data_IF_468053828047
#
_entry.id   IF_468053828047
#
_cell.length_a   1.000
_cell.length_b   1.000
_cell.length_c   1.000
_cell.angle_alpha   90.00
_cell.angle_beta   90.00
_cell.angle_gamma   90.00
#
_symmetry.space_group_name_H-M   'P 1'
#
loop_
_entity.id
_entity.type
_entity.pdbx_description
1 polymer ?
#
# COMPACT_ATOMS: atom_id res chain seq x y z
N UNK A 1 -7.26 13.97 -3.12
CA UNK A 1 -5.76 14.38 -3.92
C UNK A 1 -5.18 12.71 -4.50
N UNK A 2 -6.15 13.03 -5.88
CA UNK A 2 -5.43 11.83 -6.52
C UNK A 2 -4.20 11.73 -7.08
N UNK A 3 -3.27 10.96 -6.56
CA UNK A 3 -1.68 11.47 -6.93
C UNK A 3 -1.50 10.43 -8.02
N UNK A 4 -2.57 10.16 -9.07
CA UNK A 4 -2.28 9.57 -10.16
C UNK A 4 -1.84 10.19 -11.34
N UNK A 5 -1.60 11.37 -11.22
CA UNK A 5 -1.75 11.94 -12.73
C UNK A 5 -0.39 11.41 -13.28
N UNK A 6 0.87 11.14 -12.20
CA UNK A 6 2.02 10.90 -12.90
C UNK A 6 3.00 10.04 -12.35
N UNK A 7 1.85 8.82 -11.16
CA UNK A 7 2.31 7.43 -11.29
C UNK A 7 2.09 6.10 -11.95
N UNK A 8 3.23 5.73 -12.64
CA UNK A 8 2.90 4.99 -13.41
C UNK A 8 3.26 3.15 -12.88
N UNK A 9 2.70 2.20 -13.49
CA UNK A 9 3.12 0.88 -12.76
C UNK A 9 3.32 -0.14 -14.31
N UNK A 10 4.93 -0.35 -13.84
CA UNK A 10 4.76 -1.48 -14.73
C UNK A 10 5.42 -2.59 -14.05
N UNK A 11 5.28 -4.13 -14.45
CA UNK A 11 5.89 -5.43 -14.02
C UNK A 11 7.07 -5.47 -14.46
N UNK A 12 7.81 -5.09 -15.40
CA UNK A 12 8.87 -5.24 -16.19
C UNK A 12 9.54 -4.04 -15.94
N UNK A 13 11.24 -4.60 -15.41
CA UNK A 13 12.36 -3.14 -15.38
C UNK A 13 12.54 -2.53 -16.67
N UNK A 14 11.96 -1.08 -16.06
CA UNK A 14 11.83 0.05 -17.13
C UNK A 14 12.79 1.17 -16.41
N UNK A 15 14.21 2.02 -17.43
CA UNK A 15 14.91 2.49 -16.65
C UNK A 15 13.96 3.75 -16.05
N UNK A 16 15.10 3.60 -14.56
CA UNK A 16 14.46 5.03 -13.12
C UNK A 16 13.19 3.96 -12.83
N UNK A 17 12.73 3.48 -13.00
CA UNK A 17 11.70 2.23 -12.00
C UNK A 17 12.19 2.14 -11.13
N UNK A 18 11.10 2.48 -9.76
CA UNK A 18 11.70 1.48 -8.91
C UNK A 18 10.72 0.33 -8.42
N UNK A 19 10.64 -0.43 -7.42
CA UNK A 19 10.26 -1.53 -7.23
C UNK A 19 9.14 -1.16 -6.37
N UNK A 20 8.04 -1.14 -6.38
CA UNK A 20 7.08 -0.92 -5.24
C UNK A 20 7.25 -1.39 -4.00
N UNK A 21 7.60 -0.15 -2.48
CA UNK A 21 8.25 0.05 -1.41
C UNK A 21 6.81 -0.76 -0.14
N UNK A 22 5.70 -0.51 -0.90
CA UNK A 22 4.48 -2.00 -0.01
C UNK A 22 5.09 -3.62 0.26
N UNK A 23 4.98 -3.80 -1.38
CA UNK A 23 5.59 -5.26 -2.16
C UNK A 23 6.09 -5.50 -3.30
N UNK A 24 6.91 -5.82 -3.16
CA UNK A 24 8.22 -5.92 -4.35
C UNK A 24 7.73 -6.50 -5.39
N UNK A 25 6.93 -7.66 -4.76
CA UNK A 25 6.29 -8.55 -6.06
C UNK A 25 5.04 -8.08 -7.25
N UNK A 26 4.29 -6.82 -6.31
CA UNK A 26 3.24 -6.07 -6.92
C UNK A 26 3.88 -5.69 -8.00
N UNK A 27 5.01 -5.34 -8.51
CA UNK A 27 5.45 -4.70 -9.49
C UNK A 27 6.07 -3.30 -9.27
N UNK A 28 6.71 -2.59 -10.29
CA UNK A 28 7.42 -1.33 -10.23
C UNK A 28 6.43 -0.43 -10.54
N UNK A 29 7.38 0.86 -9.92
CA UNK A 29 6.49 2.23 -9.93
C UNK A 29 7.30 3.12 -11.17
N UNK A 30 6.91 4.01 -11.94
CA UNK A 30 7.63 5.00 -12.63
C UNK A 30 7.21 6.75 -12.33
N UNK A 31 8.03 7.51 -12.62
CA UNK A 31 7.20 8.59 -12.30
C UNK A 31 7.66 9.35 -13.33
N UNK A 32 6.76 9.94 -14.48
CA UNK A 32 6.75 10.11 -15.45
C UNK A 32 5.31 11.45 -15.79
N UNK A 33 6.10 12.02 -16.65
CA UNK A 33 4.83 13.41 -17.01
C UNK A 33 3.67 12.91 -18.41
N UNK A 34 4.44 11.94 -19.01
CA UNK A 34 3.94 10.92 -20.05
C UNK A 34 2.96 9.69 -19.64
N UNK A 35 1.80 10.06 -19.56
CA UNK A 35 0.65 9.61 -19.15
C UNK A 35 0.55 8.32 -20.17
N UNK A 36 1.93 7.77 -20.28
CA UNK A 36 1.51 6.10 -21.15
C UNK A 36 0.13 5.96 -20.43
N UNK A 37 -0.47 4.48 -21.97
CA UNK A 37 -1.69 4.23 -21.42
C UNK A 37 -1.58 2.90 -20.84
N UNK A 38 -1.17 2.93 -19.55
CA UNK A 38 -1.13 1.69 -18.38
C UNK A 38 -2.76 1.17 -18.69
N UNK A 39 -3.00 0.03 -18.03
CA UNK A 39 -4.03 -0.58 -17.82
C UNK A 39 -4.23 -0.52 -15.94
N UNK A 40 -4.88 0.39 -16.06
CA UNK A 40 -5.35 0.69 -14.70
C UNK A 40 -6.38 -0.24 -13.89
N UNK A 41 -6.64 -1.46 -15.26
CA UNK A 41 -7.55 -2.82 -14.68
C UNK A 41 -6.44 -3.70 -14.50
N UNK A 42 -5.37 -3.89 -14.78
CA UNK A 42 -4.11 -4.78 -14.16
C UNK A 42 -3.78 -4.53 -12.92
N UNK A 43 -3.31 -3.40 -12.96
CA UNK A 43 -2.84 -2.35 -11.64
C UNK A 43 -3.71 -3.04 -10.31
N UNK A 44 -4.75 -2.50 -10.80
CA UNK A 44 -6.13 -2.98 -9.54
C UNK A 44 -6.29 -4.21 -9.45
N UNK A 45 -6.11 -5.06 -10.10
CA UNK A 45 -6.54 -6.72 -10.16
C UNK A 45 -5.26 -7.30 -9.33
N UNK A 46 -4.26 -6.56 -9.76
CA UNK A 46 -2.63 -7.49 -8.88
C UNK A 46 -2.88 -6.69 -7.58
N UNK A 47 -3.41 -5.26 -7.40
CA UNK A 47 -3.61 -5.45 -5.91
C UNK A 47 -4.38 -5.62 -4.45
N UNK A 48 -5.74 -6.33 -5.58
CA UNK A 48 -6.44 -7.12 -4.91
C UNK A 48 -6.18 -8.54 -4.84
N UNK A 49 -5.68 -9.25 -5.37
CA UNK A 49 -4.55 -10.41 -5.76
C UNK A 49 -3.92 -10.26 -4.39
N UNK A 50 -2.95 -9.62 -4.14
CA UNK A 50 -2.08 -9.39 -2.82
C UNK A 50 -3.23 -8.94 -1.69
N UNK A 51 -3.56 -8.15 -1.51
CA UNK A 51 -4.33 -7.67 -0.79
C UNK A 51 -4.06 -6.59 -0.22
N UNK A 52 -3.54 -5.57 -1.11
CA UNK A 52 -3.21 -4.17 -1.14
C UNK A 52 -4.39 -3.22 -1.20
N UNK A 53 -4.63 -2.76 -0.09
CA UNK A 53 -5.13 -1.29 -0.09
C UNK A 53 -4.65 -0.32 -0.73
N UNK A 54 -5.59 0.36 -1.26
CA UNK A 54 -5.19 2.09 -1.94
C UNK A 54 -6.09 2.66 -1.59
N UNK A 55 -5.63 4.78 -1.34
CA UNK A 55 -6.64 5.42 -1.49
C UNK A 55 -7.76 5.58 -0.19
N UNK A 56 -8.44 6.77 -0.15
CA UNK A 56 -9.28 6.85 1.05
C UNK A 56 -10.23 6.05 1.37
N UNK A 57 -10.79 5.44 0.42
CA UNK A 57 -12.01 4.58 0.19
C UNK A 57 -11.83 3.04 0.73
N UNK A 58 -10.72 2.62 1.09
CA UNK A 58 -10.05 1.15 1.19
C UNK A 58 -9.63 1.35 2.97
N UNK A 59 -8.89 2.81 2.88
CA UNK A 59 -7.95 2.91 4.21
C UNK A 59 -8.34 4.24 5.24
N UNK A 60 -9.75 4.86 4.72
CA UNK A 60 -10.37 5.73 5.74
C UNK A 60 -10.27 6.02 6.80
N UNK A 61 -11.03 4.60 7.26
CA UNK A 61 -11.78 4.13 8.62
C UNK A 61 -10.73 2.73 9.26
N UNK A 62 -9.56 2.29 8.55
CA UNK A 62 -9.21 1.36 8.87
C UNK A 62 -7.59 1.88 9.81
N UNK A 63 -7.18 1.43 10.97
CA UNK A 63 -6.07 1.30 11.66
C UNK A 63 -4.74 0.38 10.47
N UNK A 64 -3.73 0.76 10.55
CA UNK A 64 -2.75 0.28 9.82
C UNK A 64 -2.63 -1.51 9.94
N UNK A 65 -2.90 -1.72 11.47
CA UNK A 65 -2.78 -2.82 11.27
C UNK A 65 -4.13 -3.60 10.82
N UNK A 66 -4.90 -3.15 10.66
CA UNK A 66 -6.14 -3.77 9.74
C UNK A 66 -5.88 -3.79 8.64
N UNK A 67 -5.34 -3.05 7.78
CA UNK A 67 -4.85 -2.49 6.31
C UNK A 67 -3.64 -3.87 6.31
N UNK A 68 -2.89 -4.56 7.24
CA UNK A 68 -2.00 -5.46 6.57
C UNK A 68 -0.40 -4.22 6.45
N UNK A 69 -0.82 -2.82 7.32
CA UNK A 69 0.21 -1.80 7.21
C UNK A 69 1.82 -2.30 7.65
N UNK A 70 1.63 -3.57 8.42
CA UNK A 70 2.80 -3.70 9.72
C UNK A 70 3.27 -4.84 8.12
N UNK A 71 2.84 -5.46 7.32
CA UNK A 71 3.68 -6.60 6.19
C UNK A 71 3.71 -5.56 5.13
N UNK A 72 2.76 -4.31 4.61
CA UNK A 72 3.01 -3.84 3.69
C UNK A 72 3.74 -1.96 3.74
N UNK A 73 4.84 -2.34 5.03
CA UNK A 73 5.68 -1.24 5.15
C UNK A 73 5.03 0.44 5.78
N UNK A 74 3.57 -0.02 5.91
CA UNK A 74 2.90 1.21 6.07
C UNK A 74 3.29 1.74 7.41
N UNK A 75 3.62 1.58 8.51
CA UNK A 75 4.23 1.87 9.87
C UNK A 75 6.01 1.00 10.22
N UNK A 76 6.50 1.69 11.19
CA UNK A 76 7.19 1.32 12.09
C UNK A 76 7.50 1.74 13.53
N UNK A 77 7.75 0.41 14.46
CA UNK A 77 7.36 0.32 15.56
C UNK A 77 8.67 1.26 16.01
N UNK A 78 10.10 0.94 15.46
CA UNK A 78 11.37 1.50 16.05
C UNK A 78 11.67 2.80 15.35
N UNK A 79 10.35 3.65 15.16
CA UNK A 79 11.00 4.93 14.66
C UNK A 79 10.90 5.92 15.77
N UNK A 80 10.92 7.41 15.78
CA UNK A 80 10.68 8.14 16.79
C UNK A 80 9.22 8.76 16.67
N UNK A 81 8.45 9.74 17.72
CA UNK A 81 7.31 9.69 18.00
C UNK A 81 7.03 11.00 16.71
N UNK A 82 5.32 9.38 16.39
CA UNK A 82 4.29 10.37 15.54
C UNK A 82 3.09 10.14 15.61
N UNK A 83 1.85 11.24 15.05
CA UNK A 83 0.99 11.15 15.44
C UNK A 83 -0.18 9.91 15.13
N UNK A 84 -0.35 9.54 16.53
CA UNK A 84 -1.58 8.40 16.24
C UNK A 84 -1.14 7.02 16.56
N UNK A 85 0.94 7.35 17.11
CA UNK A 85 1.58 6.11 17.79
C UNK A 85 1.08 5.27 18.89
N UNK A 86 -0.04 5.90 19.62
CA UNK A 86 0.01 5.44 20.67
C UNK A 86 -1.45 4.45 20.82
N UNK A 87 -1.86 4.77 19.51
CA UNK A 87 -3.04 3.88 18.94
C UNK A 87 -2.54 2.78 18.53
N UNK A 88 -1.46 3.28 17.69
CA UNK A 88 -0.77 2.06 16.70
C UNK A 88 0.00 1.04 17.72
N UNK A 89 0.60 1.05 18.74
CA UNK A 89 1.33 0.90 19.42
C UNK A 89 0.40 -0.09 20.51
N UNK A 90 -0.38 0.48 20.81
CA UNK A 90 -1.45 -0.73 21.78
C UNK A 90 -2.19 -1.50 20.93
N UNK A 91 -2.72 -1.37 19.84
CA UNK A 91 -2.83 -2.36 18.74
C UNK A 91 -2.17 -3.47 18.47
N UNK A 92 -0.80 -3.03 18.36
CA UNK A 92 -0.06 -4.22 18.00
C UNK A 92 0.13 -5.23 19.09
N UNK A 93 0.22 -4.37 20.53
CA UNK A 93 0.62 -5.18 21.97
C UNK A 93 -0.82 -5.96 22.34
N UNK A 94 -2.08 -5.46 21.72
CA UNK A 94 -3.14 -6.25 22.75
C UNK A 94 -3.84 -7.33 21.55
N UNK A 95 -3.40 -7.40 20.69
CA UNK A 95 -3.39 -8.89 19.59
C UNK A 95 -4.83 -8.22 19.13
N UNK A 96 -5.79 -8.15 19.24
CA UNK A 96 -7.28 -7.90 18.78
C UNK A 96 -7.12 -6.88 17.55
N UNK A 97 -6.75 -7.55 16.84
CA UNK A 97 -7.36 -7.05 15.36
C UNK A 97 -8.66 -7.88 15.07
N UNK A 98 -9.22 -7.15 15.05
CA UNK A 98 -10.99 -7.58 14.87
C UNK A 98 -11.66 -7.54 13.52
N UNK A 99 -10.83 -7.15 12.49
CA UNK A 99 -11.02 -7.06 11.71
C UNK A 99 -10.07 -7.10 10.37
N UNK A 100 -9.32 -7.93 9.77
CA UNK A 100 -7.84 -7.88 8.54
C UNK A 100 -8.78 -8.37 7.74
N UNK A 101 -8.45 -7.20 6.87
CA UNK A 101 -8.72 -6.73 5.37
C UNK A 101 -8.35 -8.29 5.00
N UNK A 102 -9.10 -9.38 4.54
CA UNK A 102 -8.52 -10.47 4.48
C UNK A 102 -8.63 -10.89 2.45
N UNK A 103 -7.99 -10.15 1.99
CA UNK A 103 -7.52 -10.84 0.56
C UNK A 103 -7.11 -12.49 0.59
N UNK A 104 -8.43 -12.97 0.89
CA UNK A 104 -8.02 -14.43 0.77
C UNK A 104 -8.18 -15.09 -0.73
N UNK A 105 -7.02 -15.68 -1.18
CA UNK A 105 -7.14 -16.93 -2.26
C UNK A 105 -8.10 -17.51 -2.77
#
# INVERSE_FOLDING_TARGET
>A
VESHENVLFSTEETPGSILDPRFPSLGRRLYSTDTGQESLTEYHERRIKYGISEGCEELGTLLPFQANGDLLNMISLDKGCYIGQELTARTAHTGHCTELLLGLN
#
